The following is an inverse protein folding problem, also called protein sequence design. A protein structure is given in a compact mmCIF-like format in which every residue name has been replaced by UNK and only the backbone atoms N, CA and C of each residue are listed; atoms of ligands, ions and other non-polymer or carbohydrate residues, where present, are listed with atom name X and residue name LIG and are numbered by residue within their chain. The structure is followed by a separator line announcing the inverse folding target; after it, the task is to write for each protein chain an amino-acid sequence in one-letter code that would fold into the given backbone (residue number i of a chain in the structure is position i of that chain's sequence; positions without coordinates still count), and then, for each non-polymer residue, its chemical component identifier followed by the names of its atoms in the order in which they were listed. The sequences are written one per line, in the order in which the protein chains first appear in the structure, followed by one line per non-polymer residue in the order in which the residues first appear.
data_IF_220148841078
#
_entry.id   IF_220148841078
#
_cell.length_a   1.000
_cell.length_b   1.000
_cell.length_c   1.000
_cell.angle_alpha   90.00
_cell.angle_beta   90.00
_cell.angle_gamma   90.00
#
_symmetry.space_group_name_H-M   'P 1'
#
loop_
_entity.id
_entity.type
_entity.pdbx_description
1 polymer ?
#
# COMPACT_ATOMS: atom_id res chain seq x y z
N UNK A 1 19.30 21.68 7.41
CA UNK A 1 17.69 21.76 7.26
C UNK A 1 17.59 23.25 6.68
N UNK A 2 16.54 23.06 5.85
CA UNK A 2 16.40 23.89 4.36
C UNK A 2 15.39 25.21 5.44
N UNK A 3 15.71 26.05 4.86
CA UNK A 3 15.10 27.33 5.74
C UNK A 3 14.30 28.05 4.54
N UNK A 4 13.05 28.26 4.94
CA UNK A 4 12.59 29.15 3.92
C UNK A 4 11.78 30.36 4.05
N UNK A 5 11.87 31.45 3.63
CA UNK A 5 11.21 32.54 4.47
C UNK A 5 10.46 33.51 3.20
N UNK A 6 9.29 33.16 3.68
CA UNK A 6 8.26 33.85 2.26
C UNK A 6 8.05 35.24 2.50
N UNK A 7 9.43 36.17 3.16
CA UNK A 7 9.39 37.59 2.89
C UNK A 7 10.54 37.73 2.03
N UNK A 8 11.64 36.83 1.69
CA UNK A 8 12.60 36.78 1.14
C UNK A 8 12.34 37.05 -0.38
N UNK A 9 12.41 37.81 -0.90
CA UNK A 9 13.16 38.17 -2.71
C UNK A 9 13.19 36.52 -3.75
N UNK A 10 14.35 35.78 -2.68
CA UNK A 10 14.13 34.26 -3.84
C UNK A 10 13.07 33.28 -3.08
N UNK A 11 12.36 33.75 -2.61
CA UNK A 11 11.32 32.52 -2.05
C UNK A 11 10.82 31.73 -3.36
N UNK A 12 10.35 32.44 -4.19
CA UNK A 12 9.96 31.80 -5.37
C UNK A 12 11.10 30.45 -5.61
N UNK A 13 12.14 31.00 -5.74
CA UNK A 13 13.15 30.55 -6.75
C UNK A 13 13.46 29.14 -5.68
N UNK A 14 13.19 29.37 -4.07
CA UNK A 14 13.89 28.64 -3.35
C UNK A 14 13.07 27.42 -3.20
N UNK A 15 11.64 28.23 -3.41
CA UNK A 15 10.70 26.49 -3.07
C UNK A 15 10.53 25.87 -4.65
N UNK A 16 10.64 26.63 -5.85
CA UNK A 16 10.74 26.04 -6.69
C UNK A 16 11.55 24.79 -7.05
N UNK A 17 12.64 25.04 -6.80
CA UNK A 17 13.78 24.28 -6.50
C UNK A 17 13.76 23.07 -5.84
N UNK A 18 13.07 23.06 -4.79
CA UNK A 18 12.88 22.03 -3.66
C UNK A 18 12.03 21.79 -4.23
N UNK A 19 10.81 22.14 -4.55
CA UNK A 19 9.76 21.28 -5.31
C UNK A 19 10.05 20.82 -6.29
N UNK A 20 11.16 20.66 -7.19
CA UNK A 20 11.20 19.92 -8.62
C UNK A 20 12.22 18.93 -7.98
N UNK A 21 13.23 18.95 -6.79
CA UNK A 21 13.64 17.48 -6.66
C UNK A 21 13.36 16.91 -5.77
N UNK A 22 11.93 16.74 -5.29
CA UNK A 22 10.65 15.57 -5.18
C UNK A 22 10.23 14.95 -6.19
N UNK A 23 10.33 15.25 -7.53
CA UNK A 23 9.21 14.55 -8.70
C UNK A 23 9.97 13.97 -9.69
N UNK A 24 11.46 13.65 -9.42
CA UNK A 24 12.41 12.60 -10.44
C UNK A 24 12.60 11.72 -9.73
N UNK A 25 12.30 10.77 -10.38
CA UNK A 25 12.73 8.67 -9.86
C UNK A 25 13.90 9.29 -11.33
N UNK A 26 15.39 8.28 -10.69
CA UNK A 26 16.13 8.02 -11.58
C UNK A 26 15.34 7.10 -12.79
N UNK A 27 15.59 7.68 -13.92
CA UNK A 27 15.18 6.62 -15.35
C UNK A 27 15.68 5.27 -15.17
N UNK A 28 16.89 5.33 -14.59
CA UNK A 28 17.43 4.09 -14.32
C UNK A 28 16.62 2.69 -13.21
N UNK A 29 16.35 2.92 -12.35
CA UNK A 29 15.28 2.71 -11.32
C UNK A 29 13.84 2.36 -11.86
N UNK A 30 13.46 2.93 -12.75
CA UNK A 30 12.07 2.64 -13.83
C UNK A 30 12.27 1.88 -14.39
N UNK A 31 13.36 1.99 -15.37
CA UNK A 31 13.99 0.87 -16.35
C UNK A 31 13.71 -0.97 -15.57
N UNK A 32 14.59 -0.58 -14.95
CA UNK A 32 14.92 -1.75 -13.76
C UNK A 32 13.36 -2.62 -12.98
N UNK A 33 12.76 -2.01 -12.95
CA UNK A 33 11.37 -1.81 -12.37
C UNK A 33 10.49 -2.34 -13.51
N UNK A 34 10.56 -2.01 -14.34
CA UNK A 34 9.59 -2.52 -15.83
C UNK A 34 9.96 -3.68 -16.13
N UNK A 35 11.65 -3.98 -16.59
CA UNK A 35 12.21 -4.87 -16.34
C UNK A 35 11.78 -6.64 -15.82
N UNK A 36 12.08 -6.06 -14.17
CA UNK A 36 11.36 -6.99 -13.48
C UNK A 36 10.11 -7.65 -13.80
N UNK A 37 8.86 -6.34 -13.73
CA UNK A 37 7.44 -6.54 -14.08
C UNK A 37 7.35 -7.50 -15.17
N UNK A 38 7.86 -7.08 -16.33
CA UNK A 38 7.51 -7.93 -17.82
C UNK A 38 8.14 -9.48 -17.10
N UNK A 39 9.58 -9.52 -17.06
CA UNK A 39 9.69 -10.83 -16.46
C UNK A 39 8.91 -11.90 -15.36
N UNK A 40 8.29 -11.12 -14.66
CA UNK A 40 7.30 -11.38 -13.60
C UNK A 40 5.95 -11.95 -14.04
N UNK A 41 5.47 -11.44 -15.31
CA UNK A 41 4.38 -11.10 -16.46
C UNK A 41 4.52 -12.86 -17.05
N UNK A 42 5.99 -12.92 -17.86
CA UNK A 42 5.86 -13.80 -18.82
C UNK A 42 6.36 -15.27 -18.11
N UNK A 43 6.97 -15.50 -17.01
CA UNK A 43 7.71 -16.49 -16.38
C UNK A 43 7.12 -16.69 -15.20
N UNK A 44 6.12 -15.85 -14.33
CA UNK A 44 5.05 -16.52 -13.00
C UNK A 44 6.35 -15.99 -12.13
N UNK A 45 5.79 -17.44 -11.43
CA UNK A 45 6.50 -17.44 -9.75
C UNK A 45 8.03 -17.97 -10.00
N UNK A 46 8.52 -18.92 -11.08
CA UNK A 46 10.20 -18.63 -11.35
C UNK A 46 10.49 -17.21 -10.91
N UNK A 47 10.17 -16.24 -11.92
CA UNK A 47 11.19 -15.48 -11.94
C UNK A 47 10.28 -14.43 -10.63
N UNK A 48 9.87 -14.62 -10.10
CA UNK A 48 9.03 -14.26 -8.46
C UNK A 48 10.61 -14.62 -7.85
N UNK A 49 10.65 -16.24 -7.75
CA UNK A 49 11.84 -16.79 -6.62
C UNK A 49 13.12 -16.02 -7.45
N UNK A 50 13.34 -15.76 -8.50
CA UNK A 50 14.72 -15.60 -8.75
C UNK A 50 14.73 -13.99 -8.12
N UNK A 51 13.86 -13.17 -8.31
CA UNK A 51 13.91 -11.93 -7.57
C UNK A 51 14.04 -12.01 -5.90
N UNK A 52 13.51 -12.83 -5.45
CA UNK A 52 13.22 -12.82 -4.05
C UNK A 52 14.58 -13.62 -3.21
N UNK A 53 14.87 -14.18 -4.21
CA UNK A 53 16.21 -14.30 -3.89
C UNK A 53 17.70 -13.63 -4.01
N UNK A 54 17.52 -13.16 -5.17
CA UNK A 54 18.21 -11.74 -5.63
C UNK A 54 18.65 -10.63 -4.72
N UNK A 55 17.07 -10.39 -4.21
CA UNK A 55 17.21 -9.18 -3.53
C UNK A 55 16.84 -8.98 -1.92
N UNK A 56 16.40 -10.51 -1.37
CA UNK A 56 16.17 -10.57 -0.24
C UNK A 56 16.45 -11.99 0.38
N UNK A 57 17.57 -12.34 -0.34
CA UNK A 57 18.14 -14.02 0.03
C UNK A 57 17.45 -14.80 0.43
N UNK A 58 16.16 -14.76 -0.08
CA UNK A 58 14.78 -15.42 0.18
C UNK A 58 15.46 -17.39 -0.17
N UNK A 59 15.52 -17.76 0.53
CA UNK A 59 16.27 -19.73 -0.14
C UNK A 59 15.02 -20.80 0.10
N UNK A 60 13.55 -20.32 0.04
CA UNK A 60 12.65 -21.12 0.04
C UNK A 60 11.88 -21.46 -1.39
N UNK A 61 10.88 -22.00 -1.47
CA UNK A 61 10.19 -22.53 -2.73
C UNK A 61 8.58 -21.88 -2.73
N UNK A 62 7.80 -21.61 -3.84
CA UNK A 62 7.08 -21.37 -4.01
C UNK A 62 5.73 -21.84 -2.88
N UNK A 63 5.90 -22.69 -2.51
CA UNK A 63 5.26 -23.28 -1.49
C UNK A 63 4.96 -22.45 -0.07
N UNK A 64 6.47 -21.91 0.13
CA UNK A 64 7.10 -21.03 1.65
C UNK A 64 6.86 -19.34 1.40
N UNK A 65 6.38 -19.57 0.51
CA UNK A 65 6.20 -17.82 0.06
C UNK A 65 4.90 -17.56 1.07
N UNK A 66 3.88 -17.98 1.01
CA UNK A 66 2.57 -18.09 2.14
C UNK A 66 3.10 -18.46 3.65
N UNK A 67 3.04 -17.21 4.36
CA UNK A 67 3.78 -17.49 5.79
C UNK A 67 2.93 -18.34 6.46
N UNK A 68 2.86 -19.33 7.38
CA UNK A 68 2.06 -20.38 7.73
C UNK A 68 1.12 -19.89 8.80
N UNK A 69 -0.27 -19.95 9.35
CA UNK A 69 -0.99 -19.31 10.54
C UNK A 69 -0.17 -19.82 11.70
N UNK A 70 0.56 -21.37 11.79
CA UNK A 70 1.43 -21.36 13.05
C UNK A 70 2.51 -20.00 13.16
N UNK A 71 2.98 -19.99 12.15
CA UNK A 71 4.12 -18.67 12.51
C UNK A 71 3.61 -17.61 12.88
N UNK A 72 2.47 -16.92 12.59
CA UNK A 72 1.83 -15.94 12.30
C UNK A 72 1.02 -15.92 14.80
N UNK A 73 0.84 -17.02 15.17
CA UNK A 73 0.61 -17.43 15.98
C UNK A 73 1.72 -17.01 17.26
N UNK A 74 3.08 -17.44 16.63
CA UNK A 74 4.41 -18.00 17.68
C UNK A 74 4.85 -16.83 17.54
N UNK A 75 4.39 -15.56 16.67
CA UNK A 75 4.74 -14.49 16.60
C UNK A 75 4.08 -13.33 17.40
N UNK A 76 2.97 -13.38 17.63
CA UNK A 76 1.81 -13.13 18.35
C UNK A 76 1.65 -13.14 20.38
N UNK A 77 2.42 -14.49 19.91
CA UNK A 77 2.91 -14.94 21.45
C UNK A 77 4.18 -14.41 22.03
N UNK A 78 5.08 -13.47 21.04
CA UNK A 78 5.77 -12.94 21.51
C UNK A 78 5.86 -11.61 21.75
N UNK A 79 4.41 -10.83 22.03
CA UNK A 79 3.84 -10.16 21.76
C UNK A 79 3.87 -9.76 23.61
N UNK A 80 4.17 -8.42 24.13
CA UNK A 80 3.69 -7.74 25.57
C UNK A 80 2.57 -7.60 25.50
N UNK A 81 1.57 -7.81 26.54
CA UNK A 81 0.18 -7.75 26.30
C UNK A 81 0.40 -5.79 26.33
N UNK A 82 0.97 -4.84 26.96
CA UNK A 82 1.11 -3.24 26.42
C UNK A 82 1.26 -3.65 24.54
N UNK A 83 1.99 -4.18 24.07
CA UNK A 83 1.72 -4.38 22.62
C UNK A 83 0.70 -4.57 22.09
N UNK A 84 -0.06 -5.77 22.55
CA UNK A 84 -1.09 -6.13 22.37
C UNK A 84 -2.15 -4.99 22.38
N UNK A 85 -2.67 -4.32 23.47
CA UNK A 85 -3.79 -3.38 23.84
C UNK A 85 -3.02 -2.20 22.99
N UNK A 86 -2.43 -1.63 22.67
CA UNK A 86 -1.33 -0.76 21.55
C UNK A 86 -2.52 -0.80 20.46
N UNK A 87 -1.77 -2.25 19.60
CA UNK A 87 -2.58 -2.38 18.19
C UNK A 87 -3.66 -2.73 18.27
N UNK A 88 -4.40 -3.21 19.31
CA UNK A 88 -6.21 -3.34 19.27
C UNK A 88 -6.89 -2.33 19.70
N UNK A 89 -6.32 -0.76 20.18
CA UNK A 89 -6.48 0.15 20.17
C UNK A 89 -6.28 0.89 18.86
N UNK A 90 -5.46 1.21 18.81
CA UNK A 90 -5.25 1.18 17.17
C UNK A 90 -6.25 1.10 16.19
N UNK A 91 -6.56 -0.42 15.59
CA UNK A 91 -7.20 -1.57 15.32
C UNK A 91 -8.32 -0.93 15.30
N UNK A 92 -9.23 -0.59 16.32
CA UNK A 92 -9.87 0.14 17.07
C UNK A 92 -10.75 1.23 16.40
N UNK A 93 -10.03 2.33 17.33
CA UNK A 93 -9.81 3.80 16.41
C UNK A 93 -9.94 3.85 14.90
N UNK A 94 -9.05 3.19 14.26
CA UNK A 94 -8.92 3.46 12.78
C UNK A 94 -10.30 2.49 12.34
N UNK A 95 -10.99 1.32 12.76
CA UNK A 95 -11.89 0.84 11.99
C UNK A 95 -13.28 1.62 12.58
N UNK A 96 -13.69 2.46 13.39
CA UNK A 96 -14.18 3.52 14.19
C UNK A 96 -14.56 4.47 13.72
N UNK A 97 -13.64 5.37 12.51
CA UNK A 97 -13.35 6.06 12.01
C UNK A 97 -13.75 5.73 10.20
N UNK A 98 -13.20 4.78 9.65
CA UNK A 98 -13.51 4.36 8.37
C UNK A 98 -14.96 3.54 8.46
N UNK A 99 -15.71 3.08 9.14
CA UNK A 99 -16.82 2.77 9.37
C UNK A 99 -17.66 3.66 9.00
N UNK A 100 -17.76 5.15 9.37
CA UNK A 100 -18.67 6.10 9.70
C UNK A 100 -18.42 6.73 7.67
N UNK A 101 -17.31 6.13 7.59
CA UNK A 101 -17.22 6.52 5.53
C UNK A 101 -17.50 5.69 4.56
N UNK A 102 -18.32 4.56 4.82
CA UNK A 102 -18.68 3.70 4.74
C UNK A 102 -19.71 4.36 3.63
N UNK A 103 -19.86 4.56 2.32
CA UNK A 103 -21.15 4.57 1.23
C UNK A 103 -22.55 4.21 1.60
N UNK A 104 -23.34 4.92 1.08
CA UNK A 104 -24.91 5.08 1.26
C UNK A 104 -25.25 4.74 -0.34
N UNK A 105 -25.31 3.45 -0.97
CA UNK A 105 -26.03 3.59 -2.10
C UNK A 105 -27.47 4.09 -2.11
N UNK A 106 -28.45 4.26 -2.90
CA UNK A 106 -29.85 4.82 -2.68
C UNK A 106 -30.20 4.33 -4.02
N UNK A 107 -31.65 3.92 -3.91
CA UNK A 107 -32.69 3.77 -5.08
C UNK A 107 -33.83 4.85 -5.30
N UNK A 108 -34.05 5.13 -6.35
CA UNK A 108 -35.09 5.98 -6.79
C UNK A 108 -36.22 5.49 -7.55
N UNK A 109 -37.45 5.50 -7.23
CA UNK A 109 -38.52 4.92 -8.45
C UNK A 109 -39.19 6.29 -8.96
N UNK A 110 -38.86 5.23 -10.78
CA UNK A 110 -39.19 6.79 -11.66
C UNK A 110 -40.02 5.78 -12.98
N UNK A 111 -41.18 6.29 -12.68
CA UNK A 111 -42.21 5.60 -13.71
C UNK A 111 -42.40 4.13 -13.24
N UNK A 112 -42.52 3.38 -14.41
CA UNK A 112 -42.85 2.14 -13.88
C UNK A 112 -41.46 0.98 -13.84
N UNK A 113 -40.26 1.72 -13.15
CA UNK A 113 -38.94 1.24 -12.87
C UNK A 113 -37.86 2.12 -11.79
N UNK A 114 -36.81 2.05 -11.75
CA UNK A 114 -36.41 2.36 -10.76
C UNK A 114 -34.82 2.58 -11.31
N UNK A 115 -34.41 3.85 -10.39
CA UNK A 115 -32.89 3.95 -10.75
C UNK A 115 -31.91 4.16 -9.36
N UNK A 116 -30.95 3.64 -9.29
CA UNK A 116 -30.30 2.94 -7.96
C UNK A 116 -28.53 3.06 -8.36
N UNK A 117 -27.91 3.41 -7.14
CA UNK A 117 -26.48 3.79 -7.11
C UNK A 117 -25.98 2.24 -5.95
N UNK A 118 -25.72 1.73 -6.14
CA UNK A 118 -24.66 0.47 -5.96
C UNK A 118 -23.31 0.71 -5.15
N UNK A 119 -22.88 0.90 -4.28
CA UNK A 119 -21.57 0.43 -3.56
C UNK A 119 -20.96 -0.93 -3.34
N UNK A 120 -19.96 -1.85 -4.24
CA UNK A 120 -19.53 -2.71 -3.79
C UNK A 120 -17.89 -3.12 -3.58
N UNK A 121 -17.81 -3.80 -2.52
CA UNK A 121 -16.42 -3.61 -2.19
C UNK A 121 -15.46 -4.73 -3.14
N UNK A 122 -14.36 -4.05 -3.49
CA UNK A 122 -13.47 -5.13 -4.44
C UNK A 122 -12.91 -6.10 -4.01
N UNK A 123 -12.86 -7.53 -4.95
CA UNK A 123 -12.99 -8.72 -4.29
C UNK A 123 -11.50 -9.36 -3.78
N UNK A 124 -10.64 -8.34 -4.61
CA UNK A 124 -9.54 -8.78 -3.58
C UNK A 124 -8.60 -7.32 -3.46
N UNK A 125 -7.66 -7.40 -2.76
CA UNK A 125 -6.77 -6.03 -2.49
C UNK A 125 -5.58 -6.73 -2.49
N UNK A 126 -4.49 -6.08 -2.46
CA UNK A 126 -3.00 -6.21 -1.92
C UNK A 126 -2.79 -5.09 -1.13
N UNK A 127 -1.90 -6.04 -0.07
CA UNK A 127 -1.75 -4.35 0.95
C UNK A 127 -0.06 -4.83 1.25
#
# INVERSE_FOLDING_TARGET
MIWLDTRQKNFEKKISVLLKNRASFKSEVEQRVREIFKRIEKQGIKALLEFARKYEGFKGTSKDLKVPKREIEQAEKKLTDKQIKAIKLAKNRIEKFHKRQIPKGYRIKEGAGYLEERWVALNRVGI
#
